data_IF_100768599721
#
_entry.id   IF_100768599721
#
_cell.length_a   1.000
_cell.length_b   1.000
_cell.length_c   1.000
_cell.angle_alpha   90.00
_cell.angle_beta   90.00
_cell.angle_gamma   90.00
#
_symmetry.space_group_name_H-M   'P 1'
#
loop_
_entity.id
_entity.type
_entity.pdbx_description
1 polymer ?
#
# COMPACT_ATOMS: atom_id res chain seq x y z
N UNK A 1 -0.90 14.48 3.86
CA UNK A 1 0.59 14.58 4.14
C UNK A 1 1.03 15.63 3.04
N UNK A 2 2.20 15.68 3.28
CA UNK A 2 2.51 17.31 2.63
C UNK A 2 3.14 16.88 1.23
N UNK A 3 2.53 15.43 0.28
CA UNK A 3 3.05 15.14 -1.31
C UNK A 3 4.45 13.64 -0.79
N UNK A 4 4.74 13.72 0.67
CA UNK A 4 5.41 12.54 0.60
C UNK A 4 4.85 11.73 0.75
N UNK A 5 5.30 10.44 -0.23
CA UNK A 5 5.04 8.75 0.15
C UNK A 5 5.85 8.34 1.12
N UNK A 6 4.96 7.36 2.40
CA UNK A 6 5.39 6.81 2.75
C UNK A 6 5.47 5.32 3.18
N UNK A 7 6.36 4.40 3.38
CA UNK A 7 6.22 2.87 3.70
C UNK A 7 6.12 2.39 5.08
N UNK A 8 5.27 1.66 5.15
CA UNK A 8 5.29 0.88 6.61
C UNK A 8 6.29 0.36 7.29
N UNK A 9 6.70 0.55 8.80
CA UNK A 9 7.89 0.68 9.32
C UNK A 9 8.69 -0.79 8.94
N UNK A 10 7.53 -1.93 8.86
CA UNK A 10 8.12 -3.19 8.81
C UNK A 10 8.92 -3.44 7.53
N UNK A 11 8.32 -3.00 6.26
CA UNK A 11 8.39 -2.99 4.47
C UNK A 11 9.60 -2.19 4.27
N UNK A 12 9.82 -0.81 5.36
CA UNK A 12 10.68 -0.31 5.01
C UNK A 12 12.36 -0.95 5.93
N UNK A 13 11.85 -1.49 6.66
CA UNK A 13 13.10 -2.65 7.22
C UNK A 13 13.52 -3.57 6.27
N UNK A 14 12.36 -4.28 5.82
CA UNK A 14 12.95 -5.51 4.54
C UNK A 14 13.91 -4.85 3.62
N UNK A 15 12.65 -3.34 2.81
CA UNK A 15 13.75 -2.80 1.97
C UNK A 15 14.91 -2.43 2.10
N UNK A 16 15.29 -2.06 2.88
CA UNK A 16 16.48 -1.80 3.74
C UNK A 16 17.39 -2.88 3.62
N UNK A 17 17.01 -3.76 4.64
CA UNK A 17 18.00 -5.08 4.30
C UNK A 17 18.63 -5.46 3.27
N UNK A 18 17.32 -5.62 2.31
CA UNK A 18 17.47 -6.08 0.77
C UNK A 18 18.46 -5.29 -0.01
N UNK A 19 18.17 -4.25 0.22
CA UNK A 19 19.01 -2.81 -0.72
C UNK A 19 20.32 -3.30 -0.25
N UNK A 20 21.07 -2.89 1.45
CA UNK A 20 22.33 -3.45 1.47
C UNK A 20 22.63 -4.62 1.25
N UNK A 21 21.74 -5.75 1.55
CA UNK A 21 22.36 -7.04 0.74
C UNK A 21 22.42 -7.32 -0.97
N UNK A 22 21.62 -6.76 -1.52
CA UNK A 22 22.06 -6.78 -3.21
C UNK A 22 22.73 -6.00 -3.84
N UNK A 23 23.34 -4.75 -3.02
CA UNK A 23 24.32 -3.55 -2.97
C UNK A 23 25.73 -4.16 -2.51
N UNK A 24 26.06 -4.69 -2.05
CA UNK A 24 27.35 -5.20 -0.91
C UNK A 24 27.29 -3.99 -0.33
N UNK A 25 26.49 -2.80 0.13
CA UNK A 25 26.92 -1.75 0.89
C UNK A 25 27.62 -2.02 2.26
N UNK A 26 28.62 -1.22 2.85
CA UNK A 26 29.52 -1.37 3.76
C UNK A 26 28.70 -0.64 4.96
N UNK A 27 27.75 -1.61 5.23
CA UNK A 27 27.40 -1.46 6.30
C UNK A 27 27.19 -2.75 7.40
N UNK A 28 27.61 -2.90 8.71
CA UNK A 28 27.70 -3.81 9.22
C UNK A 28 26.31 -4.87 9.61
N UNK A 29 25.77 -5.58 10.34
CA UNK A 29 24.34 -6.05 10.44
C UNK A 29 24.08 -5.09 11.54
N UNK A 30 25.17 -5.06 12.42
CA UNK A 30 24.91 -4.45 14.01
C UNK A 30 24.98 -2.97 13.75
N UNK A 31 25.41 -2.10 12.60
CA UNK A 31 25.24 -0.76 12.40
C UNK A 31 23.68 -0.71 11.96
N UNK A 32 22.73 -1.29 11.80
CA UNK A 32 21.45 -1.24 10.83
C UNK A 32 20.82 -2.14 11.91
N UNK A 33 20.95 -2.90 13.11
CA UNK A 33 20.43 -3.15 14.25
C UNK A 33 20.26 -1.88 15.05
N UNK A 34 20.85 -1.40 14.91
CA UNK A 34 21.54 -0.42 16.53
C UNK A 34 20.70 1.13 15.44
N UNK A 35 20.53 1.21 14.34
CA UNK A 35 19.77 2.48 13.24
C UNK A 35 18.22 2.43 13.96
N UNK A 36 18.00 0.71 13.53
CA UNK A 36 16.52 0.31 14.25
C UNK A 36 15.84 0.82 15.12
N UNK A 37 16.92 0.72 16.41
CA UNK A 37 16.70 1.08 17.57
C UNK A 37 16.81 2.33 18.07
N UNK A 38 17.45 3.05 17.59
CA UNK A 38 18.06 4.33 17.92
C UNK A 38 17.74 5.40 16.96
N UNK A 39 17.51 6.70 17.71
CA UNK A 39 17.33 8.26 16.81
C UNK A 39 18.77 8.20 16.24
N UNK A 40 19.45 7.43 16.11
CA UNK A 40 21.00 7.71 15.34
C UNK A 40 20.94 7.57 13.64
N UNK A 41 20.83 8.57 13.23
CA UNK A 41 20.94 8.30 11.32
C UNK A 41 22.32 7.84 10.85
N UNK A 42 21.75 6.84 10.48
CA UNK A 42 22.81 5.69 9.49
C UNK A 42 22.31 5.94 8.41
N UNK A 43 23.68 6.76 7.36
CA UNK A 43 23.78 7.17 6.01
C UNK A 43 24.31 5.95 5.22
N UNK A 44 23.76 5.67 4.21
CA UNK A 44 24.41 4.58 3.29
C UNK A 44 24.37 5.64 1.39
N UNK A 45 24.97 5.03 0.98
CA UNK A 45 25.20 5.86 -0.41
C UNK A 45 24.56 4.87 -1.44
N UNK A 46 23.54 5.11 -1.98
CA UNK A 46 23.37 3.97 -3.42
C UNK A 46 24.31 4.36 -4.45
N UNK A 47 25.21 3.51 -4.91
CA UNK A 47 26.04 3.35 -6.18
C UNK A 47 25.83 2.22 -6.94
N UNK A 48 25.16 2.01 -8.13
CA UNK A 48 24.57 3.00 -8.74
C UNK A 48 23.56 3.38 -8.33
N UNK A 49 22.33 4.92 -8.49
CA UNK A 49 21.09 5.71 -7.89
C UNK A 49 20.27 4.21 -8.18
N UNK A 50 19.04 4.21 -7.40
CA UNK A 50 18.27 3.24 -7.39
C UNK A 50 17.19 3.58 -8.32
N UNK A 51 16.35 3.31 -9.69
CA UNK A 51 15.61 4.37 -9.91
C UNK A 51 14.09 3.93 -9.44
N UNK A 52 13.63 4.98 -8.95
CA UNK A 52 12.22 5.23 -8.21
C UNK A 52 10.99 5.89 -9.26
N UNK A 53 10.13 4.37 -9.96
CA UNK A 53 8.68 4.96 -10.48
C UNK A 53 7.31 5.41 -9.53
N UNK A 54 7.01 6.11 -9.73
CA UNK A 54 5.62 6.45 -8.82
C UNK A 54 4.26 6.26 -10.20
N UNK A 55 3.93 5.28 -10.11
CA UNK A 55 2.57 5.41 -11.60
C UNK A 55 1.19 5.58 -10.39
N UNK A 56 0.52 5.65 -11.36
CA UNK A 56 -0.95 6.02 -10.73
C UNK A 56 -1.67 4.91 -11.54
N UNK A 57 -1.67 3.64 -10.85
CA UNK A 57 -2.89 2.55 -11.48
C UNK A 57 -4.07 1.76 -10.57
N UNK A 58 -5.05 1.78 -11.10
CA UNK A 58 -6.23 1.78 -10.23
C UNK A 58 -6.88 0.52 -10.30
N UNK A 59 -6.38 -0.30 -11.48
CA UNK A 59 -6.29 -1.86 -11.58
C UNK A 59 -5.36 -2.67 -11.88
N UNK A 60 -4.73 -3.49 -11.75
CA UNK A 60 -3.09 -4.39 -11.25
C UNK A 60 -3.42 -5.61 -11.75
N UNK A 61 -3.31 -6.35 -12.60
CA UNK A 61 -2.90 -7.99 -12.34
C UNK A 61 -1.54 -8.15 -11.52
N UNK A 62 -1.64 -8.77 -10.40
CA UNK A 62 -0.48 -8.83 -9.41
C UNK A 62 -0.69 -10.43 -8.92
N UNK A 63 0.96 -11.48 -9.19
CA UNK A 63 -0.15 -12.67 -8.04
C UNK A 63 -0.86 -13.72 -8.27
N UNK A 64 -1.29 -13.31 -9.80
CA UNK A 64 -2.79 -13.98 -10.09
C UNK A 64 -3.87 -13.63 -9.83
N UNK A 65 -4.07 -12.37 -9.40
CA UNK A 65 -5.15 -11.57 -8.71
C UNK A 65 -5.18 -10.15 -9.50
N UNK A 66 -6.59 -9.83 -9.94
CA UNK A 66 -6.90 -8.95 -10.07
C UNK A 66 -7.35 -8.06 -9.16
N UNK A 67 -6.17 -6.90 -8.78
CA UNK A 67 -7.26 -5.60 -7.61
C UNK A 67 -7.36 -4.43 -8.61
N UNK A 68 -8.62 -3.93 -7.96
CA UNK A 68 -9.25 -2.53 -8.22
C UNK A 68 -9.43 -1.73 -7.15
N UNK A 69 -8.52 -0.74 -7.67
CA UNK A 69 -8.53 0.24 -6.45
C UNK A 69 -9.42 1.45 -6.78
N UNK A 70 -9.66 2.36 -5.51
CA UNK A 70 -10.69 3.50 -5.74
C UNK A 70 -10.26 4.67 -6.63
N UNK A 71 -10.33 5.38 -7.28
CA UNK A 71 -9.97 6.42 -8.19
C UNK A 71 -9.92 7.57 -7.42
N UNK A 72 -8.84 7.69 -6.37
CA UNK A 72 -8.90 8.74 -5.50
C UNK A 72 -8.59 10.40 -5.42
N UNK A 73 -7.74 9.82 -6.87
CA UNK A 73 -7.71 11.65 -7.73
C UNK A 73 -8.92 11.93 -8.89
N UNK A 74 -9.98 11.10 -8.93
CA UNK A 74 -10.86 11.58 -9.99
C UNK A 74 -10.57 11.60 -11.42
N UNK A 75 -9.13 10.97 -11.44
CA UNK A 75 -8.88 10.66 -13.25
C UNK A 75 -9.68 9.94 -14.06
N UNK A 76 -10.60 9.35 -14.10
CA UNK A 76 -11.58 8.67 -14.08
C UNK A 76 -10.88 7.87 -15.05
N UNK A 77 -10.40 6.93 -14.36
CA UNK A 77 -9.32 5.52 -14.75
C UNK A 77 -10.16 4.56 -14.49
N UNK A 78 -10.97 4.54 -13.41
CA UNK A 78 -12.24 3.19 -13.18
C UNK A 78 -13.30 2.70 -14.67
N UNK A 79 -12.90 2.43 -15.75
CA UNK A 79 -13.55 2.39 -16.80
C UNK A 79 -13.76 1.30 -17.21
N UNK A 80 -15.48 0.51 -17.92
CA UNK A 80 -14.79 -0.74 -18.75
C UNK A 80 -13.82 -1.21 -19.10
N UNK A 81 -13.50 -0.42 -20.37
CA UNK A 81 -12.62 -0.26 -21.46
C UNK A 81 -11.34 -0.08 -20.90
N UNK A 82 -10.76 0.19 -20.31
CA UNK A 82 -9.65 0.56 -19.03
C UNK A 82 -9.51 -1.02 -18.60
N UNK A 83 -10.74 -1.63 -17.87
CA UNK A 83 -10.39 -2.61 -16.94
C UNK A 83 -10.66 -4.32 -18.01
N UNK A 84 -11.13 -4.11 -19.45
CA UNK A 84 -10.73 -4.87 -20.12
C UNK A 84 -9.53 -4.68 -20.52
N UNK A 85 -9.22 -3.79 -21.12
CA UNK A 85 -7.32 -3.60 -21.22
C UNK A 85 -6.37 -4.35 -20.51
N UNK A 86 -6.58 -4.08 -19.06
CA UNK A 86 -6.08 -4.32 -18.11
C UNK A 86 -5.66 -5.93 -17.87
N UNK A 87 -6.73 -6.54 -18.01
CA UNK A 87 -7.67 -8.37 -18.62
C UNK A 87 -6.75 -9.16 -19.44
N UNK A 88 -6.81 -8.12 -20.42
CA UNK A 88 -6.35 -8.81 -21.60
C UNK A 88 -4.93 -8.91 -21.55
N UNK A 89 -4.32 -7.83 -21.69
CA UNK A 89 -2.80 -7.55 -21.41
C UNK A 89 -1.80 -8.08 -20.54
N UNK A 90 -3.05 -8.85 -19.59
CA UNK A 90 -2.09 -10.08 -19.18
C UNK A 90 -2.77 -11.34 -19.69
N UNK A 91 -3.22 -11.34 -20.33
CA UNK A 91 -3.52 -12.91 -20.80
C UNK A 91 -4.68 -13.29 -20.53
N UNK A 92 -5.67 -12.24 -19.75
CA UNK A 92 -6.79 -12.93 -19.47
C UNK A 92 -8.03 -12.88 -20.34
N UNK A 93 -8.31 -14.08 -21.15
CA UNK A 93 -9.21 -14.21 -22.04
C UNK A 93 -10.70 -14.38 -21.38
N UNK A 94 -11.59 -13.15 -21.46
CA UNK A 94 -12.94 -13.51 -20.57
C UNK A 94 -13.85 -12.59 -21.62
N UNK A 95 -13.91 -13.32 -23.12
CA UNK A 95 -15.01 -12.94 -23.70
C UNK A 95 -16.52 -12.92 -23.32
N UNK A 96 -16.83 -13.70 -22.11
CA UNK A 96 -18.46 -14.03 -21.62
C UNK A 96 -18.52 -12.93 -19.84
N UNK A 97 -17.24 -12.20 -19.77
CA UNK A 97 -17.75 -11.28 -18.88
C UNK A 97 -18.57 -10.18 -19.36
N UNK A 98 -19.50 -9.92 -18.75
CA UNK A 98 -20.88 -8.91 -19.48
C UNK A 98 -20.19 -7.47 -18.97
N UNK A 99 -20.23 -6.39 -19.66
CA UNK A 99 -20.24 -5.22 -19.12
C UNK A 99 -21.14 -4.88 -17.82
N UNK A 100 -22.45 -5.62 -17.45
CA UNK A 100 -22.86 -5.49 -15.89
C UNK A 100 -21.92 -6.36 -15.12
N UNK A 101 -21.19 -7.27 -15.21
CA UNK A 101 -20.43 -7.67 -14.22
C UNK A 101 -19.16 -6.87 -13.73
N UNK A 102 -18.46 -6.27 -14.97
CA UNK A 102 -17.62 -5.13 -14.79
C UNK A 102 -17.76 -4.09 -14.04
N UNK A 103 -18.63 -3.59 -14.35
CA UNK A 103 -19.54 -2.76 -13.36
C UNK A 103 -19.23 -2.79 -11.89
N UNK A 104 -20.32 -3.95 -11.88
CA UNK A 104 -20.30 -4.74 -10.51
C UNK A 104 -19.32 -4.80 -9.52
N UNK A 105 -17.87 -4.84 -10.67
CA UNK A 105 -16.68 -5.02 -10.23
C UNK A 105 -16.37 -3.98 -9.68
N UNK A 106 -16.27 -2.73 -10.70
CA UNK A 106 -15.82 -1.27 -9.90
C UNK A 106 -16.39 -0.55 -8.68
N UNK A 107 -17.89 -0.90 -9.02
CA UNK A 107 -18.38 -0.42 -8.21
C UNK A 107 -18.52 -0.79 -6.61
N UNK A 108 -17.64 -2.09 -6.79
CA UNK A 108 -17.22 -2.52 -5.14
C UNK A 108 -15.72 -1.89 -4.96
N UNK A 109 -15.01 -1.24 -5.58
CA UNK A 109 -13.92 -0.80 -5.23
C UNK A 109 -14.17 0.94 -5.33
N UNK A 110 -14.86 1.12 -4.15
CA UNK A 110 -14.80 2.57 -3.66
C UNK A 110 -14.81 3.21 -2.30
N UNK A 111 -14.38 4.28 -2.19
CA UNK A 111 -13.60 4.88 -0.86
C UNK A 111 -12.30 4.62 -0.27
N UNK A 112 -12.21 3.74 0.48
CA UNK A 112 -10.90 3.01 0.95
C UNK A 112 -10.96 1.89 0.95
N UNK A 113 -11.53 0.67 0.04
CA UNK A 113 -11.68 -0.52 -0.22
C UNK A 113 -11.20 -0.73 -2.02
N UNK A 114 -10.68 -1.32 -1.91
CA UNK A 114 -10.22 -2.37 -3.34
C UNK A 114 -10.89 -3.83 -3.31
N UNK A 115 -11.49 -3.88 -4.49
CA UNK A 115 -12.02 -5.07 -5.11
C UNK A 115 -10.61 -6.23 -5.32
N UNK A 116 -11.13 -7.31 -4.81
CA UNK A 116 -9.93 -8.35 -5.35
C UNK A 116 -10.41 -9.62 -5.96
N UNK A 117 -9.98 -9.71 -7.07
CA UNK A 117 -10.77 -11.11 -7.40
C UNK A 117 -9.13 -12.32 -8.43
N UNK A 118 -9.13 -13.12 -7.96
CA UNK A 118 -8.06 -14.33 -9.00
C UNK A 118 -8.28 -14.27 -10.30
N UNK A 119 -7.30 -14.34 -10.64
CA UNK A 119 -7.79 -14.48 -12.38
C UNK A 119 -8.33 -15.88 -12.55
N UNK A 120 -8.50 -16.71 -11.95
CA UNK A 120 -8.52 -17.81 -11.99
C UNK A 120 -10.23 -18.22 -11.97
N UNK A 121 -10.95 -17.49 -10.99
CA UNK A 121 -12.04 -16.71 -10.70
C UNK A 121 -12.52 -16.04 -12.14
N UNK A 122 -12.22 -15.32 -12.94
CA UNK A 122 -12.68 -14.60 -14.00
C UNK A 122 -12.40 -15.47 -15.12
N UNK A 123 -11.69 -16.12 -15.08
CA UNK A 123 -12.02 -17.02 -16.49
C UNK A 123 -12.69 -18.05 -15.97
N UNK A 124 -13.35 -18.29 -14.87
CA UNK A 124 -14.28 -19.61 -14.82
C UNK A 124 -15.35 -18.69 -14.57
N UNK A 125 -15.67 -17.79 -14.63
CA UNK A 125 -17.09 -16.77 -14.48
C UNK A 125 -17.75 -16.90 -13.03
N UNK A 126 -16.71 -16.95 -12.34
CA UNK A 126 -16.99 -16.73 -10.84
C UNK A 126 -16.32 -15.40 -10.11
N UNK A 127 -16.46 -14.10 -11.21
CA UNK A 127 -16.30 -13.25 -10.63
C UNK A 127 -16.30 -12.39 -9.58
N UNK A 128 -17.80 -11.91 -9.05
CA UNK A 128 -18.73 -11.68 -8.08
C UNK A 128 -18.32 -12.75 -6.35
N UNK A 129 -18.63 -13.60 -7.06
CA UNK A 129 -18.48 -14.80 -5.76
C UNK A 129 -17.03 -15.01 -5.38
N UNK A 130 -16.19 -15.27 -6.30
CA UNK A 130 -14.89 -15.07 -5.75
C UNK A 130 -13.90 -14.31 -5.82
N UNK A 131 -14.12 -13.11 -5.62
CA UNK A 131 -14.03 -12.06 -5.51
C UNK A 131 -14.42 -11.30 -3.92
N UNK A 132 -13.72 -10.53 -3.75
CA UNK A 132 -13.41 -9.69 -1.72
C UNK A 132 -13.40 -8.80 -1.85
N UNK A 133 -13.79 -7.75 -1.09
CA UNK A 133 -13.74 -6.03 -0.71
C UNK A 133 -12.97 -6.15 0.34
N UNK A 134 -11.76 -5.80 0.14
CA UNK A 134 -10.34 -5.40 1.39
C UNK A 134 -10.73 -3.59 1.42
N UNK A 135 -9.63 -3.52 2.75
CA UNK A 135 -9.84 -2.09 3.12
C UNK A 135 -7.89 -1.96 2.32
N UNK A 136 -7.87 -1.25 1.55
CA UNK A 136 -6.74 -0.24 1.19
C UNK A 136 -6.34 0.31 2.51
N UNK A 137 -5.23 -0.61 3.59
CA UNK A 137 -4.52 -0.17 4.48
C UNK A 137 -4.12 1.20 4.66
N UNK A 138 -4.76 1.92 5.86
CA UNK A 138 -4.00 2.98 6.43
C UNK A 138 -4.27 2.63 7.83
N UNK A 139 -3.58 2.02 8.58
CA UNK A 139 -3.45 2.28 10.00
C UNK A 139 -2.36 3.24 10.63
N UNK A 140 -3.03 4.53 10.75
CA UNK A 140 -2.47 5.44 11.34
C UNK A 140 -2.31 4.86 12.91
N UNK A 141 -1.87 4.87 13.70
CA UNK A 141 -2.17 3.88 15.02
C UNK A 141 -2.65 4.76 15.99
N UNK A 142 -3.62 4.55 16.41
CA UNK A 142 -4.70 5.35 17.84
C UNK A 142 -3.44 5.64 18.46
N UNK A 143 -3.81 7.33 18.46
CA UNK A 143 -2.56 8.37 19.65
C UNK A 143 -3.82 7.74 20.55
N UNK A 144 -3.01 6.88 21.49
CA UNK A 144 -3.47 6.73 23.05
C UNK A 144 -3.47 8.16 23.76
N UNK A 145 -4.75 8.28 24.19
CA UNK A 145 -4.86 9.93 24.78
C UNK A 145 -3.47 10.21 25.79
N UNK A 146 -3.41 10.93 25.50
CA UNK A 146 -2.11 11.37 26.62
C UNK A 146 -2.70 11.93 28.11
N UNK A 147 -3.05 10.80 28.76
CA UNK A 147 -2.67 10.80 30.12
C UNK A 147 -2.45 12.14 30.42
N UNK A 148 -3.71 13.07 31.08
CA UNK A 148 -3.56 14.56 31.97
C UNK A 148 -2.75 14.29 32.92
N UNK A 149 -1.52 13.96 33.11
CA UNK A 149 -0.60 14.79 33.93
C UNK A 149 -0.94 16.04 35.08
N UNK A 150 -2.23 15.77 36.14
CA UNK A 150 -2.51 16.42 37.28
C UNK A 150 -0.74 17.46 37.73
N UNK A 151 -0.36 18.00 37.48
CA UNK A 151 0.37 18.90 38.35
C UNK A 151 -0.68 19.59 39.20
N UNK A 152 -0.62 19.20 40.67
CA UNK A 152 -0.90 19.40 41.66
C UNK A 152 0.40 20.73 42.12
N UNK A 153 -0.24 21.75 41.82
CA UNK A 153 0.78 23.22 42.19
C UNK A 153 0.15 23.72 43.93
N UNK A 154 1.06 22.71 44.80
CA UNK A 154 1.24 23.37 46.62
C UNK A 154 1.73 24.14 45.99
N UNK A 155 0.56 25.21 46.81
CA UNK A 155 0.78 26.89 47.26
C UNK A 155 1.27 26.44 48.41
N UNK A 156 2.19 26.76 48.89
CA UNK A 156 3.02 27.39 49.83
C UNK A 156 2.51 28.49 50.43
N UNK A 157 1.73 28.71 51.42
CA UNK A 157 1.17 29.99 52.04
C UNK A 157 2.15 30.33 53.22
N UNK A 158 2.96 31.49 53.27
CA UNK A 158 3.63 32.07 54.04
C UNK A 158 3.22 31.68 55.66
N UNK A 159 3.64 31.61 56.29
CA UNK A 159 3.66 32.46 57.56
C UNK A 159 5.38 32.30 58.37
#
# INVERSE_FOLDING_TARGET
>A
SHGCVRVLQADLYDLADKIVASRELDLTPKQIAQAKKTKKTLAAKLEPVIPVEITYDTMVVEAGKLHIYPDVYDRKKNTIENLRAELRSNGVDAPDLSDETLEKMLARAVSKKQFVVSVKNIEAGRTLPGGQTIVVVTPLPERKPKSSGSTIRKRRSSR
#
